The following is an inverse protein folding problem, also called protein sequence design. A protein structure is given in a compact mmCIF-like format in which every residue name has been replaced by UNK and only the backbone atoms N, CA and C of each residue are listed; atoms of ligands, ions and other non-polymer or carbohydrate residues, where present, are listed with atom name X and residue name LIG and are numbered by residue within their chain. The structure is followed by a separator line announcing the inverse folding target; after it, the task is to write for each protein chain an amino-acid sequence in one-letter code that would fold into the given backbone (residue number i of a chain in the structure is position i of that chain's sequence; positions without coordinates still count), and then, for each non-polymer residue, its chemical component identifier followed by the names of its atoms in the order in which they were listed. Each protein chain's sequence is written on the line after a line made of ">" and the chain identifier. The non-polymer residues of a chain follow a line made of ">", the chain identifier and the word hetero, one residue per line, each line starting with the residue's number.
data_IF_381028607278
#
_entry.id   IF_381028607278
#
_cell.length_a   1.000
_cell.length_b   1.000
_cell.length_c   1.000
_cell.angle_alpha   90.00
_cell.angle_beta   90.00
_cell.angle_gamma   90.00
#
_symmetry.space_group_name_H-M   'P 1'
#
loop_
_entity.id
_entity.type
_entity.pdbx_description
1 polymer ?
#
# COMPACT_ATOMS: atom_id res chain seq x y z
N UNK A 1 -20.51 -28.60 2.05
CA UNK A 1 -19.89 -27.58 2.08
C UNK A 1 -18.61 -27.07 2.16
N UNK A 2 -18.16 -26.89 1.00
CA UNK A 2 -16.55 -26.37 0.35
C UNK A 2 -16.62 -24.92 0.04
N UNK A 3 -15.92 -24.24 1.25
CA UNK A 3 -15.94 -22.83 1.31
C UNK A 3 -14.56 -22.70 0.82
N UNK A 4 -14.77 -23.02 -0.35
CA UNK A 4 -13.67 -22.34 -0.99
C UNK A 4 -12.71 -21.12 -0.96
N UNK A 5 -11.74 -20.65 -0.25
CA UNK A 5 -11.25 -18.93 -0.07
C UNK A 5 -10.91 -18.70 -1.56
N UNK A 6 -11.72 -18.24 -2.46
CA UNK A 6 -11.64 -18.08 -3.36
C UNK A 6 -10.59 -16.40 -3.56
N UNK A 7 -9.36 -16.58 -3.96
CA UNK A 7 -8.12 -16.01 -3.90
C UNK A 7 -9.49 -14.64 -4.79
N UNK A 8 -8.94 -13.20 -3.85
CA UNK A 8 -9.41 -12.01 -4.59
C UNK A 8 -8.83 -11.86 -5.38
N UNK A 9 -9.05 -11.80 -6.85
CA UNK A 9 -8.46 -11.11 -8.24
C UNK A 9 -8.91 -10.03 -7.99
N UNK A 10 -8.20 -9.15 -7.90
CA UNK A 10 -8.92 -7.59 -7.86
C UNK A 10 -8.35 -7.87 -8.88
N UNK A 11 -9.81 -7.59 -9.97
CA UNK A 11 -9.86 -6.90 -11.70
C UNK A 11 -9.56 -5.53 -11.41
N UNK A 12 -8.28 -5.17 -12.08
CA UNK A 12 -7.96 -4.07 -12.74
C UNK A 12 -9.19 -3.54 -13.72
N UNK A 13 -9.68 -2.13 -12.50
CA UNK A 13 -11.02 -1.15 -13.60
C UNK A 13 -9.64 -0.50 -13.93
N UNK A 14 -9.92 -0.61 -15.24
CA UNK A 14 -9.44 0.31 -16.27
C UNK A 14 -10.39 1.83 -16.25
N UNK A 15 -9.53 2.62 -15.66
CA UNK A 15 -10.50 4.32 -15.01
C UNK A 15 -9.93 5.22 -16.35
N UNK A 16 -10.76 5.45 -17.06
CA UNK A 16 -9.88 6.02 -18.52
C UNK A 16 -9.90 7.83 -17.90
N UNK A 17 -8.99 8.16 -17.80
CA UNK A 17 -9.08 9.70 -17.69
C UNK A 17 -7.08 9.99 -18.06
N UNK A 18 -7.06 11.12 -18.77
CA UNK A 18 -5.75 11.40 -18.80
C UNK A 18 -4.95 12.26 -17.73
N UNK A 19 -4.48 11.51 -16.79
CA UNK A 19 -3.24 11.94 -15.80
C UNK A 19 -2.49 10.60 -15.99
N UNK A 20 -0.91 10.96 -16.04
CA UNK A 20 -0.30 9.42 -16.25
C UNK A 20 -0.28 8.73 -14.61
N UNK A 21 -1.46 7.78 -14.91
CA UNK A 21 -1.78 6.97 -14.12
C UNK A 21 -0.24 5.66 -14.35
N UNK A 22 0.76 5.92 -13.50
CA UNK A 22 1.84 5.58 -12.91
C UNK A 22 1.50 4.12 -11.81
N UNK A 23 0.60 3.49 -12.59
CA UNK A 23 0.33 2.31 -11.42
C UNK A 23 1.54 2.21 -10.51
N UNK A 24 1.40 2.15 -9.32
CA UNK A 24 2.42 2.10 -8.19
C UNK A 24 2.67 0.79 -8.58
N UNK A 25 4.00 0.03 -8.86
CA UNK A 25 4.21 -1.46 -8.47
C UNK A 25 4.20 -1.77 -7.23
N UNK A 26 3.15 -2.70 -7.48
CA UNK A 26 2.48 -2.74 -6.08
C UNK A 26 4.05 -3.70 -5.27
N UNK A 27 4.71 -4.69 -5.89
CA UNK A 27 5.63 -4.96 -5.27
C UNK A 27 6.35 -3.93 -4.85
N UNK A 28 6.92 -3.00 -5.75
CA UNK A 28 7.88 -2.13 -5.26
C UNK A 28 7.47 -1.22 -4.33
N UNK A 29 5.95 -0.69 -4.27
CA UNK A 29 5.14 -0.77 -2.87
C UNK A 29 4.99 -1.33 -1.32
N UNK A 30 4.91 -2.37 -1.94
CA UNK A 30 5.36 -3.50 -0.56
C UNK A 30 6.49 -3.55 0.15
N UNK A 31 7.82 -3.84 -0.93
CA UNK A 31 9.18 -3.45 -0.66
C UNK A 31 9.14 -1.98 0.66
N UNK A 32 8.82 -0.43 -0.12
CA UNK A 32 8.84 0.31 0.44
C UNK A 32 8.23 0.38 2.04
N UNK A 33 7.33 -0.19 2.38
CA UNK A 33 6.70 -0.26 3.39
C UNK A 33 6.96 -1.14 4.20
N UNK A 34 7.87 -2.12 3.85
CA UNK A 34 8.40 -3.34 4.69
C UNK A 34 10.00 -2.51 5.15
N UNK A 35 10.25 -2.07 4.49
CA UNK A 35 11.52 -1.29 4.60
C UNK A 35 11.50 0.17 5.38
N UNK A 36 10.34 0.70 5.59
CA UNK A 36 10.05 2.03 6.13
C UNK A 36 10.85 1.45 7.46
N UNK A 37 11.06 2.63 8.26
CA UNK A 37 12.14 3.07 9.79
C UNK A 37 10.77 3.72 10.04
N UNK A 38 10.60 3.68 11.76
CA UNK A 38 9.68 4.32 12.50
C UNK A 38 10.06 5.83 12.79
N UNK A 39 10.91 6.07 12.14
CA UNK A 39 10.94 7.61 11.84
C UNK A 39 10.82 7.99 10.62
N UNK A 40 10.95 7.73 9.73
CA UNK A 40 10.62 7.85 8.56
C UNK A 40 8.88 7.64 8.55
N UNK A 41 8.09 6.34 8.99
CA UNK A 41 7.09 6.32 8.73
C UNK A 41 6.29 7.57 9.80
N UNK A 42 6.76 7.94 10.69
CA UNK A 42 6.70 9.30 11.69
C UNK A 42 6.60 10.66 10.48
N UNK A 43 7.10 10.94 9.42
CA UNK A 43 7.77 12.35 8.61
C UNK A 43 6.04 12.38 7.67
N UNK A 44 5.99 10.73 7.12
CA UNK A 44 4.62 10.52 6.02
C UNK A 44 3.11 10.35 6.86
N UNK A 45 3.53 10.46 8.50
CA UNK A 45 1.98 11.12 9.26
C UNK A 45 1.50 9.53 9.86
N UNK A 46 2.59 8.48 9.77
CA UNK A 46 2.02 7.07 10.80
C UNK A 46 2.67 7.61 12.08
N UNK A 47 1.68 8.23 13.07
CA UNK A 47 2.57 8.46 14.52
C UNK A 47 2.97 7.29 15.37
N UNK A 48 2.31 6.09 15.14
CA UNK A 48 2.73 5.06 16.09
C UNK A 48 2.89 3.70 15.53
N UNK A 49 4.32 3.46 16.28
CA UNK A 49 4.70 2.31 15.76
C UNK A 49 3.88 0.74 15.40
N UNK A 50 2.69 0.77 16.60
CA UNK A 50 1.99 -0.14 16.23
C UNK A 50 1.08 -0.14 14.84
N UNK A 51 0.72 1.05 14.57
CA UNK A 51 0.26 1.10 13.07
C UNK A 51 1.18 0.97 12.08
N UNK A 52 2.25 1.22 11.96
CA UNK A 52 3.65 1.18 10.94
C UNK A 52 3.63 -0.88 11.58
N UNK A 53 3.89 -1.93 12.22
CA UNK A 53 3.79 -3.07 12.32
C UNK A 53 2.70 -3.42 11.92
N UNK A 54 1.60 -3.33 12.30
CA UNK A 54 0.31 -3.98 11.48
C UNK A 54 0.01 -3.37 10.09
N UNK A 55 0.47 -2.55 9.42
CA UNK A 55 0.51 -2.18 8.05
C UNK A 55 1.74 -3.28 7.25
N UNK A 56 3.01 -3.54 8.15
CA UNK A 56 3.99 -4.51 7.69
C UNK A 56 2.98 -5.90 7.45
N UNK A 57 2.52 -6.29 8.77
CA UNK A 57 2.02 -7.33 8.48
C UNK A 57 1.21 -7.96 7.87
N UNK A 58 -0.15 -6.80 7.56
CA UNK A 58 -0.62 -6.98 6.40
C UNK A 58 0.04 -6.70 4.75
N UNK A 59 1.04 -6.26 4.87
CA UNK A 59 1.82 -7.04 3.62
C UNK A 59 2.20 -8.30 3.71
N UNK A 60 2.67 -8.63 4.72
CA UNK A 60 3.69 -10.17 4.73
C UNK A 60 2.26 -11.14 4.18
N UNK A 61 1.18 -10.57 4.80
CA UNK A 61 0.03 -11.68 4.90
C UNK A 61 -0.64 -11.54 3.62
N UNK A 62 -0.57 -10.75 2.56
CA UNK A 62 -1.07 -10.60 1.67
C UNK A 62 -2.21 -9.79 1.46
N UNK A 63 -2.79 -9.27 2.84
CA UNK A 63 -4.17 -8.77 2.62
C UNK A 63 -3.51 -7.33 2.66
N UNK A 64 -2.73 -7.01 1.30
CA UNK A 64 -2.53 -5.66 1.44
C UNK A 64 -3.59 -4.80 -0.08
N UNK A 65 -4.28 -3.67 1.03
CA UNK A 65 -5.37 -3.14 0.34
C UNK A 65 -5.10 -1.80 -0.02
N UNK A 66 -4.58 -1.06 -1.32
CA UNK A 66 -4.17 0.17 -1.48
C UNK A 66 -5.44 1.59 -1.39
N UNK A 67 -6.79 1.18 -0.79
CA UNK A 67 -7.56 2.02 -0.08
C UNK A 67 -7.32 2.29 1.15
N UNK A 68 -6.74 1.47 1.74
CA UNK A 68 -6.68 1.98 3.17
C UNK A 68 -5.88 3.71 3.47
N UNK A 69 -6.62 4.37 4.42
CA UNK A 69 -6.20 5.52 5.12
C UNK A 69 -4.49 5.20 5.02
N UNK A 70 -4.00 4.98 5.41
CA UNK A 70 -2.36 4.50 5.83
C UNK A 70 -1.48 4.86 4.52
N UNK A 71 -2.02 3.82 3.84
CA UNK A 71 -1.30 3.61 2.51
C UNK A 71 -1.56 4.40 1.13
N UNK A 72 -2.55 5.15 1.24
CA UNK A 72 -2.75 6.37 1.04
C UNK A 72 -1.93 8.09 1.02
N UNK A 73 -1.77 7.38 2.56
CA UNK A 73 -0.65 8.74 2.91
C UNK A 73 0.81 8.41 2.59
N UNK A 74 1.10 7.07 2.05
CA UNK A 74 2.31 6.42 1.73
C UNK A 74 2.30 7.18 0.20
N UNK A 75 1.20 6.48 -0.72
CA UNK A 75 1.00 6.69 -1.50
C UNK A 75 1.48 8.53 -2.42
N UNK A 76 0.45 8.72 -1.54
CA UNK A 76 0.53 10.39 -1.97
C UNK A 76 2.67 11.03 -1.19
N UNK A 77 3.24 9.92 -0.91
CA UNK A 77 4.91 10.67 -0.53
C UNK A 77 5.41 9.71 -1.79
N UNK A 78 5.41 9.00 -2.10
CA UNK A 78 5.82 7.76 -3.04
C UNK A 78 5.38 8.53 -4.54
N UNK A 79 4.29 9.12 -4.36
CA UNK A 79 4.24 9.72 -6.03
C UNK A 79 4.87 10.78 -5.88
N UNK A 80 5.56 11.64 -4.86
CA UNK A 80 6.40 13.11 -4.71
C UNK A 80 7.81 12.55 -5.15
N UNK A 81 8.37 11.40 -4.58
CA UNK A 81 9.64 11.39 -4.13
C UNK A 81 10.03 10.51 -5.61
N UNK A 82 9.27 10.32 -6.81
CA UNK A 82 9.34 9.58 -7.92
C UNK A 82 9.54 10.81 -9.11
N UNK A 83 9.47 11.91 -9.03
CA UNK A 83 9.33 13.19 -9.72
C UNK A 83 10.23 14.27 -9.67
#
# INVERSE_FOLDING_TARGET
>A
MYIGKEANKIVMQELESNHVEMYPDIEKMREFILSLTPDKAREIGIKYRSTLNKLKNRVKEGDFKLDTKEVKKILDVYIIEVN
#
